data_IF_930311826716
#
_entry.id   IF_930311826716
#
_cell.length_a   1.000
_cell.length_b   1.000
_cell.length_c   1.000
_cell.angle_alpha   90.00
_cell.angle_beta   90.00
_cell.angle_gamma   90.00
#
_symmetry.space_group_name_H-M   'P 1'
#
loop_
_entity.id
_entity.type
_entity.pdbx_description
1 polymer ?
#
# COMPACT_ATOMS: atom_id res chain seq x y z
N UNK A 1 -9.79 -15.40 3.79
CA UNK A 1 -9.16 -15.87 2.65
C UNK A 1 -8.12 -14.38 2.52
N UNK A 2 -7.02 -14.22 2.18
CA UNK A 2 -6.25 -13.08 2.16
C UNK A 2 -6.06 -13.10 0.35
N UNK A 3 -6.68 -12.15 -0.12
CA UNK A 3 -7.18 -11.92 -1.45
C UNK A 3 -6.10 -11.91 -2.46
N UNK A 4 -5.04 -10.69 -1.52
CA UNK A 4 -3.99 -10.32 -2.46
C UNK A 4 -2.59 -11.32 -2.15
N UNK A 5 -2.43 -12.15 -1.06
CA UNK A 5 -1.02 -12.39 -0.43
C UNK A 5 -0.48 -13.81 -1.38
N UNK A 6 0.81 -12.70 -2.20
CA UNK A 6 1.64 -13.49 -2.57
C UNK A 6 2.63 -14.57 -2.12
N UNK A 7 2.72 -14.73 -1.04
CA UNK A 7 3.84 -15.59 -0.26
C UNK A 7 3.56 -16.82 -1.24
N UNK A 8 4.75 -17.71 -1.28
CA UNK A 8 4.53 -18.71 -1.73
C UNK A 8 4.43 -19.85 -0.54
N UNK A 9 4.41 -19.34 0.39
CA UNK A 9 5.24 -20.15 1.36
C UNK A 9 3.12 -20.22 2.14
N UNK A 10 2.78 -19.25 2.40
CA UNK A 10 1.66 -18.87 3.10
C UNK A 10 0.59 -18.70 1.97
N UNK A 11 0.39 -18.52 0.96
CA UNK A 11 -0.75 -17.85 -0.09
C UNK A 11 -0.44 -18.53 -1.10
N UNK A 12 -1.03 -18.35 -2.76
CA UNK A 12 -1.06 -19.40 -3.88
C UNK A 12 -0.22 -18.22 -4.60
N UNK A 13 1.10 -17.97 -3.92
CA UNK A 13 2.18 -17.34 -4.88
C UNK A 13 1.82 -15.99 -5.82
N UNK A 14 2.07 -15.96 -6.61
CA UNK A 14 2.31 -14.46 -8.15
C UNK A 14 1.10 -14.60 -8.67
N UNK A 15 0.66 -16.06 -8.22
CA UNK A 15 -0.31 -16.32 -9.50
C UNK A 15 -1.88 -16.05 -9.47
N UNK A 16 -2.32 -15.62 -8.10
CA UNK A 16 -3.41 -15.19 -7.54
C UNK A 16 -4.30 -15.58 -8.05
N UNK A 17 -5.25 -16.63 -8.06
CA UNK A 17 -5.88 -17.41 -8.66
C UNK A 17 -7.32 -16.69 -8.61
N UNK A 18 -7.51 -16.28 -7.17
CA UNK A 18 -8.71 -15.68 -7.14
C UNK A 18 -8.96 -14.44 -8.06
N UNK A 19 -7.97 -13.34 -8.67
CA UNK A 19 -8.21 -12.48 -9.92
C UNK A 19 -8.26 -13.26 -11.28
N UNK A 20 -8.00 -13.96 -11.58
CA UNK A 20 -8.20 -14.52 -12.53
C UNK A 20 -9.21 -14.82 -12.80
N UNK A 21 -9.78 -15.81 -11.84
CA UNK A 21 -11.06 -15.70 -11.57
C UNK A 21 -12.04 -14.92 -12.02
N UNK A 22 -12.03 -13.86 -11.17
CA UNK A 22 -12.72 -12.47 -10.79
C UNK A 22 -12.97 -11.78 -12.54
N UNK A 23 -11.47 -11.32 -13.21
CA UNK A 23 -11.28 -11.19 -14.66
C UNK A 23 -12.33 -11.69 -15.48
N UNK A 24 -12.38 -13.20 -15.19
CA UNK A 24 -12.85 -13.73 -16.02
C UNK A 24 -14.53 -14.17 -16.21
N UNK A 25 -14.72 -13.62 -14.96
CA UNK A 25 -16.72 -14.12 -14.62
C UNK A 25 -17.17 -12.70 -13.87
N UNK A 26 -16.68 -11.84 -13.60
CA UNK A 26 -16.98 -10.22 -12.98
C UNK A 26 -17.01 -9.20 -14.21
N UNK A 27 -15.63 -9.09 -14.36
CA UNK A 27 -15.73 -7.35 -15.37
C UNK A 27 -16.28 -7.04 -16.31
N UNK A 28 -17.02 -7.65 -16.76
CA UNK A 28 -17.96 -7.13 -17.84
C UNK A 28 -19.34 -7.05 -16.83
N UNK A 29 -19.85 -7.56 -15.25
CA UNK A 29 -21.05 -8.08 -15.06
C UNK A 29 -21.24 -7.25 -13.88
N UNK A 30 -20.13 -6.74 -13.33
CA UNK A 30 -19.46 -5.66 -12.42
C UNK A 30 -19.50 -3.83 -12.56
N UNK A 31 -20.29 -3.18 -12.00
CA UNK A 31 -19.91 -2.04 -11.98
C UNK A 31 -18.89 -1.28 -11.42
N UNK A 32 -18.58 -2.16 -10.46
CA UNK A 32 -16.97 -1.16 -9.24
C UNK A 32 -16.93 -2.74 -8.72
N UNK A 33 -15.52 -2.92 -7.77
CA UNK A 33 -15.26 -3.74 -6.84
C UNK A 33 -14.64 -2.76 -5.68
N UNK A 34 -15.32 -3.54 -4.18
CA UNK A 34 -14.40 -2.79 -3.04
C UNK A 34 -13.22 -4.06 -2.45
N UNK A 35 -12.31 -3.04 -2.19
CA UNK A 35 -10.93 -3.94 -2.25
C UNK A 35 -11.02 -3.13 -0.40
N UNK A 36 -11.21 -3.76 0.72
CA UNK A 36 -10.92 -3.60 1.85
C UNK A 36 -9.93 -3.95 2.58
N UNK A 37 -8.67 -3.31 2.32
CA UNK A 37 -7.59 -4.14 2.86
C UNK A 37 -6.64 -4.82 2.32
N UNK A 38 -5.44 -4.85 2.91
CA UNK A 38 -4.72 -5.97 2.45
C UNK A 38 -3.76 -6.23 1.21
N UNK A 39 -3.92 -5.25 0.27
CA UNK A 39 -3.26 -4.87 -0.89
C UNK A 39 -2.38 -5.07 -1.06
N UNK A 40 -1.22 -4.96 -0.17
CA UNK A 40 0.13 -5.13 0.07
C UNK A 40 0.36 -6.11 1.30
N UNK A 41 1.82 -6.58 1.42
CA UNK A 41 2.45 -7.15 2.66
C UNK A 41 3.84 -6.71 2.80
N UNK A 42 4.37 -6.84 4.08
CA UNK A 42 5.47 -6.63 4.54
C UNK A 42 7.10 -7.39 3.60
N UNK A 43 7.16 -7.60 2.10
CA UNK A 43 8.23 -8.49 1.82
C UNK A 43 9.49 -7.15 1.46
N UNK A 44 9.15 -6.17 1.17
CA UNK A 44 10.23 -5.20 1.04
C UNK A 44 10.41 -3.81 1.63
N UNK A 45 9.81 -4.14 3.17
CA UNK A 45 10.23 -3.11 4.08
C UNK A 45 11.57 -2.44 4.41
N UNK A 46 12.32 -3.11 3.91
CA UNK A 46 13.99 -2.73 4.51
C UNK A 46 14.71 -2.09 3.46
N UNK A 47 13.57 -1.57 2.28
CA UNK A 47 13.84 -0.66 1.19
C UNK A 47 14.67 0.64 1.48
N UNK A 48 15.57 0.79 1.12
CA UNK A 48 16.38 2.20 1.66
C UNK A 48 15.64 3.73 0.15
N UNK A 49 15.57 4.33 0.98
CA UNK A 49 16.18 5.67 0.10
C UNK A 49 17.41 5.31 -0.81
N UNK A 50 18.48 5.51 -0.61
CA UNK A 50 19.15 5.02 -1.72
C UNK A 50 18.91 3.59 -3.26
N UNK A 51 18.53 3.15 -2.19
CA UNK A 51 17.90 2.21 -3.43
C UNK A 51 16.78 2.52 -4.55
N UNK A 52 15.95 3.20 -3.67
CA UNK A 52 14.91 4.16 -4.37
C UNK A 52 15.96 4.94 -5.16
N UNK A 53 16.64 5.87 -5.17
CA UNK A 53 16.99 6.57 -5.97
C UNK A 53 17.97 5.82 -7.17
N UNK A 54 18.31 4.79 -6.72
CA UNK A 54 19.41 4.18 -7.77
C UNK A 54 18.39 3.74 -8.96
N UNK A 55 16.97 2.94 -8.62
CA UNK A 55 15.81 2.13 -9.06
C UNK A 55 15.38 3.31 -10.01
N UNK A 56 15.01 4.72 -9.57
CA UNK A 56 14.32 6.01 -10.20
C UNK A 56 15.67 6.86 -11.19
N UNK A 57 16.75 6.77 -10.97
CA UNK A 57 17.58 7.22 -11.89
C UNK A 57 18.34 8.39 -11.19
N UNK A 58 17.50 8.88 -9.50
CA UNK A 58 17.88 10.62 -9.66
C UNK A 58 18.66 10.46 -8.27
N UNK A 59 19.04 11.76 -7.97
CA UNK A 59 20.31 11.90 -6.59
C UNK A 59 19.50 12.90 -5.64
N UNK A 60 17.90 13.30 -6.20
CA UNK A 60 17.19 14.15 -5.36
C UNK A 60 15.89 13.28 -4.31
N UNK A 61 16.40 13.23 -3.26
CA UNK A 61 14.87 12.69 -2.36
C UNK A 61 14.43 13.53 -2.09
N UNK A 62 12.87 13.14 -2.49
CA UNK A 62 11.54 13.74 -2.27
C UNK A 62 11.54 14.07 -0.66
N UNK A 63 10.86 15.20 -0.28
CA UNK A 63 10.62 15.56 0.97
C UNK A 63 9.79 14.54 1.85
N UNK A 64 9.33 13.73 1.48
CA UNK A 64 8.52 12.73 1.89
C UNK A 64 10.16 11.53 2.33
N UNK A 65 10.85 11.48 1.93
CA UNK A 65 11.59 10.40 1.93
C UNK A 65 12.90 11.17 2.79
N UNK A 66 12.94 12.27 2.32
CA UNK A 66 13.89 12.96 3.34
C UNK A 66 13.31 12.89 5.10
N UNK A 67 12.11 12.89 5.36
CA UNK A 67 11.03 13.03 6.72
C UNK A 67 10.94 11.75 7.24
N UNK A 68 10.41 10.48 6.15
CA UNK A 68 10.35 8.95 6.59
C UNK A 68 11.08 7.98 5.15
N UNK A 69 11.96 8.07 5.77
CA UNK A 69 13.12 7.22 4.89
C UNK A 69 12.49 5.52 4.17
N UNK A 70 11.79 4.98 5.66
CA UNK A 70 10.79 3.86 5.61
C UNK A 70 9.85 4.03 4.81
N UNK A 71 9.54 4.81 4.45
CA UNK A 71 8.37 5.08 3.30
C UNK A 71 8.97 4.23 2.07
N UNK A 72 10.38 4.42 1.52
CA UNK A 72 10.70 3.64 0.83
C UNK A 72 9.75 2.22 0.38
N UNK A 73 10.41 1.61 1.44
CA UNK A 73 9.94 -0.33 1.47
C UNK A 73 8.27 0.15 1.47
N UNK A 74 7.28 0.82 2.06
CA UNK A 74 5.98 1.00 1.60
C UNK A 74 5.69 0.95 0.21
N UNK A 75 6.63 1.99 -0.25
CA UNK A 75 6.08 2.05 -1.97
C UNK A 75 6.91 0.92 -2.88
N UNK A 76 8.20 0.18 -2.54
CA UNK A 76 8.53 -0.69 -2.63
C UNK A 76 7.50 -1.96 -3.00
N UNK A 77 6.81 -2.16 -1.87
CA UNK A 77 5.78 -3.26 -1.60
C UNK A 77 4.62 -2.72 -2.76
N UNK A 78 4.24 -1.81 -2.86
CA UNK A 78 3.15 -1.39 -4.14
C UNK A 78 3.83 -1.59 -5.34
N UNK A 79 4.68 -1.25 -5.70
CA UNK A 79 5.53 -1.83 -7.06
C UNK A 79 5.40 -3.49 -6.99
N UNK A 80 6.43 -4.27 -6.37
CA UNK A 80 6.11 -5.75 -6.70
C UNK A 80 5.26 -6.53 -6.51
N UNK A 81 3.90 -5.69 -5.60
CA UNK A 81 2.53 -6.47 -5.94
C UNK A 81 1.81 -6.40 -7.37
N UNK A 82 1.95 -5.43 -7.44
CA UNK A 82 1.74 -5.35 -9.60
C UNK A 82 2.52 -5.62 -10.38
N UNK A 83 3.82 -5.44 -9.99
CA UNK A 83 4.59 -6.33 -11.24
C UNK A 83 4.49 -7.73 -11.16
N UNK A 84 4.23 -8.14 -9.87
CA UNK A 84 4.67 -9.69 -9.80
C UNK A 84 3.54 -10.68 -10.17
N UNK A 85 1.83 -10.12 -9.82
CA UNK A 85 1.05 -10.92 -10.29
C UNK A 85 0.13 -9.67 -11.95
N UNK A 86 0.02 -10.97 -13.00
CA UNK A 86 -0.30 -10.22 -14.05
C UNK A 86 -2.04 -10.72 -14.16
N UNK A 87 -2.09 -11.30 -13.07
CA UNK A 87 -3.73 -11.39 -13.30
C UNK A 87 -4.42 -10.24 -12.13
N UNK A 88 -4.08 -10.06 -11.26
CA UNK A 88 -3.88 -8.79 -10.49
C UNK A 88 -4.59 -7.37 -11.19
N UNK A 89 -3.24 -7.49 -11.43
CA UNK A 89 -2.87 -5.98 -12.49
C UNK A 89 -3.99 -5.81 -13.58
N UNK A 90 -3.81 -6.86 -14.13
CA UNK A 90 -4.94 -7.37 -15.28
C UNK A 90 -6.32 -6.53 -14.62
N UNK A 91 -6.60 -7.48 -13.60
CA UNK A 91 -8.03 -7.45 -12.73
C UNK A 91 -8.25 -5.83 -12.35
N UNK A 92 -7.43 -5.16 -12.16
CA UNK A 92 -7.66 -3.83 -11.36
C UNK A 92 -6.96 -2.78 -12.69
N UNK A 93 -6.86 -3.25 -14.06
CA UNK A 93 -6.59 -2.51 -15.00
C UNK A 93 -8.06 -2.26 -15.60
N UNK A 94 -9.19 -3.17 -15.54
CA UNK A 94 -10.38 -3.62 -16.00
C UNK A 94 -11.66 -3.13 -15.44
N UNK A 95 -11.57 -3.33 -13.76
CA UNK A 95 -12.48 -3.63 -12.96
C UNK A 95 -12.15 -1.96 -12.33
N UNK A 96 -12.78 -0.87 -12.26
CA UNK A 96 -12.93 0.13 -11.29
C UNK A 96 -12.91 -0.33 -9.87
N UNK A 97 -11.92 -0.18 -9.10
CA UNK A 97 -12.01 -0.86 -7.72
C UNK A 97 -12.16 0.67 -6.75
N UNK A 98 -12.74 0.75 -5.58
CA UNK A 98 -12.80 1.45 -4.14
C UNK A 98 -12.07 0.89 -3.34
N UNK A 99 -10.60 1.43 -2.95
CA UNK A 99 -10.12 0.68 -2.06
C UNK A 99 -10.15 1.62 -1.12
N UNK A 100 -9.36 0.64 0.42
CA UNK A 100 -9.27 0.81 1.52
C UNK A 100 -8.50 0.12 2.32
N UNK A 101 -7.39 0.72 3.50
CA UNK A 101 -6.09 -0.14 3.55
C UNK A 101 -6.40 -0.58 5.41
N UNK A 102 -5.74 -1.14 5.50
CA UNK A 102 -5.83 -2.11 6.59
C UNK A 102 -4.29 -1.91 7.14
N UNK A 103 -3.92 -3.10 8.21
CA UNK A 103 -3.07 -3.46 8.77
C UNK A 103 -1.82 -3.63 7.97
N UNK A 104 -1.70 -4.58 6.77
CA UNK A 104 -0.81 -4.69 6.45
C UNK A 104 -0.18 -3.59 5.33
N UNK A 105 -0.82 -2.93 5.21
CA UNK A 105 -0.44 -1.63 4.58
C UNK A 105 0.60 -0.84 5.34
N UNK A 106 0.50 -0.91 6.32
CA UNK A 106 0.96 -0.04 7.43
C UNK A 106 1.83 -0.93 8.32
N UNK A 107 1.81 -1.92 9.07
CA UNK A 107 2.41 -2.91 9.87
C UNK A 107 1.32 -4.20 10.43
N UNK A 108 1.46 -5.27 10.12
CA UNK A 108 0.83 -6.69 10.47
C UNK A 108 0.24 -6.52 12.20
N UNK A 109 -0.84 -6.87 12.23
CA UNK A 109 -1.57 -6.98 13.74
C UNK A 109 -1.36 -5.82 14.67
N UNK A 110 -1.42 -4.34 14.05
CA UNK A 110 -1.47 -2.89 14.74
C UNK A 110 -3.03 -3.25 15.47
N UNK A 111 -3.14 -3.95 16.76
CA UNK A 111 -4.08 -4.05 17.72
C UNK A 111 -4.12 -3.05 18.65
N UNK A 112 -5.13 -2.43 19.05
CA UNK A 112 -5.07 -1.31 20.21
C UNK A 112 -4.09 -0.16 20.02
N UNK A 113 -4.14 0.31 18.57
CA UNK A 113 -2.94 1.54 18.52
C UNK A 113 -4.15 2.64 18.68
N UNK A 114 -3.77 3.33 19.92
CA UNK A 114 -4.43 4.56 20.26
C UNK A 114 -5.58 4.47 21.77
N UNK A 115 -5.64 2.88 21.90
CA UNK A 115 -6.56 2.71 23.06
C UNK A 115 -5.64 1.99 24.40
N UNK A 116 -5.86 2.86 25.75
CA UNK A 116 -5.35 2.80 26.86
C UNK A 116 -6.19 1.73 27.27
N UNK A 117 -5.08 0.48 27.78
CA UNK A 117 -4.74 -0.88 28.52
C UNK A 117 -4.56 -2.10 26.97
N UNK A 118 -4.68 -1.97 26.00
CA UNK A 118 -4.61 -3.25 25.15
C UNK A 118 -3.37 -2.51 24.13
N UNK A 119 -2.49 -2.96 24.36
CA UNK A 119 -0.90 -2.52 23.71
C UNK A 119 -0.36 -3.64 23.36
N UNK A 120 -0.40 -4.18 21.96
CA UNK A 120 0.47 -4.90 21.63
C UNK A 120 2.43 -4.63 21.28
N UNK A 121 2.01 -3.38 20.47
CA UNK A 121 2.96 -2.39 20.19
C UNK A 121 2.87 -0.65 20.05
N UNK A 122 3.79 0.11 20.43
CA UNK A 122 3.93 1.40 20.18
C UNK A 122 4.35 1.49 18.22
N UNK A 123 3.35 1.11 17.73
CA UNK A 123 3.45 1.78 16.04
C UNK A 123 3.06 3.76 15.92
N UNK A 124 3.98 4.06 15.39
CA UNK A 124 3.53 5.20 14.63
C UNK A 124 3.71 5.02 13.22
N UNK A 125 3.79 3.77 12.72
CA UNK A 125 3.49 3.62 11.15
C UNK A 125 2.86 3.63 10.18
N UNK A 126 1.46 4.42 10.62
CA UNK A 126 0.34 4.73 10.29
C UNK A 126 0.47 5.97 9.02
N UNK A 127 1.32 6.77 9.36
CA UNK A 127 1.49 8.05 8.35
C UNK A 127 2.51 7.59 6.84
N UNK A 128 3.40 6.77 7.31
CA UNK A 128 3.83 6.25 6.22
C UNK A 128 3.12 4.93 5.40
N UNK A 129 2.09 4.40 6.02
CA UNK A 129 1.24 3.60 5.26
C UNK A 129 0.44 4.41 4.45
N UNK A 130 -0.05 4.94 5.10
CA UNK A 130 -1.31 5.98 4.68
C UNK A 130 -1.03 6.77 3.90
N UNK A 131 0.52 7.61 3.91
CA UNK A 131 0.94 8.38 2.73
C UNK A 131 1.12 7.61 1.41
N UNK A 132 1.84 6.56 1.46
CA UNK A 132 1.99 5.18 0.30
C UNK A 132 1.03 4.50 -0.44
N UNK A 133 -0.11 4.82 0.62
CA UNK A 133 -1.78 4.27 0.16
C UNK A 133 -2.28 5.59 -1.45
N UNK A 134 -2.26 6.72 -0.27
CA UNK A 134 -2.62 7.93 -0.98
C UNK A 134 -1.56 8.09 -2.74
N UNK A 135 -0.24 7.39 -2.50
CA UNK A 135 0.76 8.06 -3.73
C UNK A 135 0.17 6.65 -4.61
N UNK A 136 -0.28 5.27 -4.71
CA UNK A 136 -0.39 4.69 -5.23
C UNK A 136 -2.04 3.94 -5.78
N UNK A 137 -2.92 4.06 -4.71
CA UNK A 137 -4.62 3.65 -4.75
C UNK A 137 -5.53 5.16 -4.59
N UNK A 138 -5.15 5.76 -3.42
CA UNK A 138 -6.22 6.47 -3.20
C UNK A 138 -6.91 7.85 -3.78
N UNK A 139 -6.09 8.00 -4.55
CA UNK A 139 -6.17 8.60 -6.49
C UNK A 139 -7.29 8.00 -6.94
N UNK A 140 -7.86 6.97 -6.70
CA UNK A 140 -9.12 6.14 -7.56
C UNK A 140 -9.92 6.57 -6.94
N UNK A 141 -9.73 7.02 -5.49
CA UNK A 141 -11.27 6.84 -4.65
C UNK A 141 -11.81 8.08 -5.06
N UNK A 142 -13.18 8.88 -4.88
CA UNK A 142 -13.77 9.98 -4.94
C UNK A 142 -13.25 10.59 -3.52
N UNK A 143 -12.27 11.07 -2.95
CA UNK A 143 -11.95 11.77 -2.41
C UNK A 143 -11.98 13.36 -2.39
N UNK A 144 -12.47 14.32 -1.73
CA UNK A 144 -12.65 15.71 -1.83
C UNK A 144 -10.72 16.03 -1.75
N UNK A 145 -10.67 16.90 -2.50
CA UNK A 145 -9.27 17.42 -3.16
C UNK A 145 -8.55 17.10 -1.46
N UNK A 146 -7.35 16.71 -2.02
CA UNK A 146 -5.58 16.41 -1.38
C UNK A 146 -5.64 16.42 -0.38
N UNK A 147 -5.85 16.32 0.97
CA UNK A 147 -5.80 16.58 2.26
C UNK A 147 -3.76 16.49 2.50
N UNK A 148 -3.66 17.77 2.23
CA UNK A 148 -1.98 18.06 2.85
C UNK A 148 -1.64 17.22 3.73
N UNK A 149 -0.34 16.61 3.26
CA UNK A 149 0.50 15.50 4.55
C UNK A 149 1.20 16.17 5.51
N UNK A 150 0.86 16.23 6.67
CA UNK A 150 1.55 17.40 7.37
C UNK A 150 2.77 17.11 7.85
N UNK A 151 3.54 16.56 6.81
CA UNK A 151 4.92 16.18 6.10
C UNK A 151 5.12 18.07 5.62
N UNK A 152 4.69 18.37 4.98
CA UNK A 152 4.71 19.51 4.15
C UNK A 152 4.88 21.06 4.82
N UNK A 153 4.90 20.53 6.38
CA UNK A 153 5.36 21.74 7.23
C UNK A 153 6.23 21.81 7.99
N UNK A 154 7.19 22.86 7.94
CA UNK A 154 8.44 23.09 8.57
C UNK A 154 7.29 23.36 10.26
N UNK A 155 8.07 22.91 10.87
CA UNK A 155 7.73 22.50 12.62
C UNK A 155 7.34 24.38 13.08
N UNK A 156 6.37 25.13 13.70
CA UNK A 156 6.27 26.27 14.19
C UNK A 156 7.46 25.91 15.25
N UNK A 157 8.63 26.95 15.27
CA UNK A 157 9.46 27.19 15.95
C UNK A 157 9.77 27.07 17.48
N UNK A 158 9.58 27.03 18.43
CA UNK A 158 9.92 27.02 19.09
C UNK A 158 10.80 28.29 20.10
#
# INVERSE_FOLDING_TARGET
MQGNNQSPEHGAGHTTPAFKTMLRELKDRIHFSIQNGDWLYEDKRDFTPQQWQKQVGTNELPIALQHAPTLAGVWENYKIYLERSTALSAYHRNVPTSFTFDDHEMLNDVWGAGTPGLRDRRAVFRDIGTRAWYDYLGWSNPIPSRRESRWARPAPGR
#
